data_IF_411202040900
#
_entry.id   IF_411202040900
#
_cell.length_a   1.000
_cell.length_b   1.000
_cell.length_c   1.000
_cell.angle_alpha   90.00
_cell.angle_beta   90.00
_cell.angle_gamma   90.00
#
_symmetry.space_group_name_H-M   'P 1'
#
loop_
_entity.id
_entity.type
_entity.pdbx_description
1 polymer ?
#
# COMPACT_ATOMS: atom_id res chain seq x y z
N UNK A 1 -18.90 9.29 -1.65
CA UNK A 1 -18.15 10.49 -0.63
C UNK A 1 -19.06 11.47 0.26
N UNK A 2 -19.47 10.23 1.26
CA UNK A 2 -19.91 10.62 2.16
C UNK A 2 -19.66 10.44 3.71
N UNK A 3 -18.24 9.58 3.90
CA UNK A 3 -17.61 9.40 5.11
C UNK A 3 -16.68 10.18 5.31
N UNK A 4 -15.35 11.13 4.45
CA UNK A 4 -14.39 11.42 4.53
C UNK A 4 -13.90 12.98 3.61
N UNK A 5 -13.55 13.54 4.24
CA UNK A 5 -13.34 14.73 3.12
C UNK A 5 -12.10 14.84 2.01
N UNK A 6 -11.32 13.58 2.05
CA UNK A 6 -9.92 13.06 1.08
C UNK A 6 -11.05 13.33 -0.04
N UNK A 7 -10.36 14.43 -0.95
CA UNK A 7 -10.28 14.27 -2.29
C UNK A 7 -9.92 13.41 -3.39
N UNK A 8 -11.28 12.80 -3.96
CA UNK A 8 -11.13 11.49 -4.59
C UNK A 8 -12.04 11.80 -5.73
N UNK A 9 -11.42 11.48 -6.99
CA UNK A 9 -12.46 11.14 -8.28
C UNK A 9 -13.64 10.55 -8.23
N UNK A 10 -14.45 11.38 -8.40
CA UNK A 10 -16.28 11.14 -8.77
C UNK A 10 -16.23 10.40 -10.21
N UNK A 11 -16.45 9.10 -9.70
CA UNK A 11 -16.68 8.25 -11.31
C UNK A 11 -18.13 8.39 -11.79
N UNK A 12 -18.24 8.76 -13.03
CA UNK A 12 -19.10 9.09 -14.12
C UNK A 12 -19.85 7.83 -14.60
N UNK A 13 -19.00 6.97 -14.97
CA UNK A 13 -19.31 5.80 -15.53
C UNK A 13 -17.97 5.29 -15.18
N UNK A 14 -18.09 3.80 -15.68
CA UNK A 14 -17.13 2.29 -15.91
C UNK A 14 -18.10 1.53 -16.84
N UNK A 15 -17.45 1.22 -17.82
CA UNK A 15 -18.11 0.23 -18.96
C UNK A 15 -16.72 -0.78 -19.49
N UNK A 16 -17.45 -2.29 -18.97
CA UNK A 16 -16.19 -3.62 -19.21
C UNK A 16 -17.24 -4.50 -20.02
N UNK A 17 -18.15 -3.45 -20.64
CA UNK A 17 -19.01 -4.19 -22.23
C UNK A 17 -18.56 -4.18 -23.16
N UNK A 18 -17.35 -3.49 -23.55
CA UNK A 18 -16.78 -3.25 -24.67
C UNK A 18 -17.50 -3.18 -26.03
N UNK A 19 -18.44 -2.31 -25.74
CA UNK A 19 -19.67 -1.95 -26.67
C UNK A 19 -19.33 -1.12 -27.19
N UNK A 20 -18.80 0.13 -26.64
CA UNK A 20 -19.10 1.66 -27.22
C UNK A 20 -17.27 1.38 -27.18
N UNK A 21 -16.19 1.25 -26.28
CA UNK A 21 -14.80 1.06 -27.02
C UNK A 21 -14.21 -0.46 -26.72
N UNK A 22 -13.33 -0.70 -27.68
CA UNK A 22 -13.43 -2.21 -27.20
C UNK A 22 -11.92 -2.07 -26.32
N UNK A 23 -12.37 -2.17 -25.34
CA UNK A 23 -11.63 -1.63 -23.82
C UNK A 23 -12.17 -1.65 -22.65
N UNK A 24 -12.03 -1.91 -21.51
CA UNK A 24 -12.63 -1.42 -20.47
C UNK A 24 -12.35 0.21 -20.43
N UNK A 25 -12.95 1.05 -19.75
CA UNK A 25 -13.51 2.04 -19.59
C UNK A 25 -13.76 2.36 -18.01
N UNK A 26 -13.04 3.81 -17.47
CA UNK A 26 -13.56 4.77 -16.31
C UNK A 26 -13.42 6.19 -16.74
N UNK A 27 -14.49 6.61 -16.72
CA UNK A 27 -14.76 8.17 -16.94
C UNK A 27 -14.96 8.67 -15.43
N UNK A 28 -14.31 9.65 -15.14
CA UNK A 28 -14.44 10.21 -13.92
C UNK A 28 -14.17 12.02 -13.71
N UNK A 29 -14.27 12.48 -13.14
CA UNK A 29 -13.68 14.04 -13.07
C UNK A 29 -12.24 13.97 -12.49
N UNK A 30 -11.67 15.01 -13.57
CA UNK A 30 -9.81 15.41 -13.28
C UNK A 30 -10.01 16.00 -12.13
N UNK A 31 -9.49 15.92 -11.05
CA UNK A 31 -9.22 16.59 -9.77
C UNK A 31 -8.37 17.41 -10.38
N UNK A 32 -8.79 18.84 -9.20
CA UNK A 32 -7.54 20.11 -9.87
C UNK A 32 -6.14 19.55 -9.59
N UNK A 33 -5.02 20.13 -9.52
CA UNK A 33 -3.96 19.78 -9.01
C UNK A 33 -2.66 19.45 -10.23
N UNK A 34 -1.46 18.81 -9.60
CA UNK A 34 -0.95 18.76 -9.89
C UNK A 34 0.41 17.22 -9.11
N UNK A 35 0.65 16.22 -9.79
CA UNK A 35 1.39 15.55 -9.10
C UNK A 35 2.20 16.08 -8.21
N UNK A 36 2.63 16.22 -7.15
CA UNK A 36 3.69 16.60 -5.87
C UNK A 36 4.82 16.11 -6.33
N UNK A 37 5.46 15.66 -7.31
CA UNK A 37 6.66 15.17 -8.09
C UNK A 37 6.79 16.07 -9.46
N UNK A 38 5.93 16.74 -9.31
CA UNK A 38 6.20 17.38 -10.66
C UNK A 38 6.11 19.12 -9.84
N UNK A 39 5.83 19.63 -8.72
CA UNK A 39 5.43 20.43 -7.40
C UNK A 39 6.32 20.58 -6.85
N UNK A 40 8.51 21.17 -6.82
CA UNK A 40 9.41 20.83 -6.11
C UNK A 40 9.66 22.36 -5.32
N UNK A 41 8.62 23.06 -5.56
CA UNK A 41 8.55 24.33 -5.17
C UNK A 41 7.63 24.42 -3.93
N UNK A 42 6.80 23.75 -3.57
CA UNK A 42 5.67 23.74 -2.90
C UNK A 42 6.45 23.35 -1.05
N UNK A 43 5.74 24.17 -0.58
CA UNK A 43 6.29 23.33 1.32
C UNK A 43 5.26 21.67 1.21
N UNK A 44 6.48 21.48 1.04
CA UNK A 44 6.83 19.99 1.17
C UNK A 44 6.56 19.21 3.01
N UNK A 45 6.34 19.91 3.75
CA UNK A 45 6.37 19.67 5.22
C UNK A 45 4.61 20.20 4.86
N UNK A 46 4.03 20.84 4.55
CA UNK A 46 2.98 21.23 4.50
C UNK A 46 2.34 20.54 3.85
N UNK A 47 2.52 19.91 2.58
CA UNK A 47 1.35 19.17 2.28
C UNK A 47 1.67 17.55 3.04
N UNK A 48 2.56 17.08 3.22
CA UNK A 48 2.63 15.72 4.19
C UNK A 48 1.79 15.79 5.26
N UNK A 49 1.74 16.82 6.33
CA UNK A 49 0.41 17.37 7.19
C UNK A 49 -0.70 17.35 6.88
N UNK A 50 -0.83 18.00 5.43
CA UNK A 50 -2.26 17.21 4.71
C UNK A 50 -2.76 16.10 4.49
N UNK A 51 -1.52 15.55 4.02
CA UNK A 51 -1.22 13.71 3.80
C UNK A 51 -1.91 13.27 4.99
N UNK A 52 -0.97 13.50 5.86
CA UNK A 52 -1.64 12.79 7.52
C UNK A 52 -2.96 12.95 7.72
N UNK A 53 -3.37 14.32 7.86
CA UNK A 53 -5.01 14.26 8.30
C UNK A 53 -5.71 13.57 7.68
N UNK A 54 -5.75 13.19 6.11
CA UNK A 54 -6.29 12.91 5.01
C UNK A 54 -6.63 11.21 5.47
N UNK A 55 -5.18 10.99 5.58
CA UNK A 55 -5.01 9.15 6.00
C UNK A 55 -5.36 9.16 7.34
N UNK A 56 -5.55 10.10 8.20
CA UNK A 56 -6.27 9.63 9.57
C UNK A 56 -8.18 9.64 9.66
N UNK A 57 -8.30 10.24 8.63
CA UNK A 57 -10.11 10.42 8.64
C UNK A 57 -9.94 8.71 7.56
N UNK A 58 -9.05 8.35 6.72
CA UNK A 58 -9.43 7.36 6.20
C UNK A 58 -9.37 6.35 6.78
N UNK A 59 -8.28 5.75 7.63
CA UNK A 59 -8.10 5.05 8.67
C UNK A 59 -8.98 4.87 9.45
N UNK A 60 -9.90 5.90 9.90
CA UNK A 60 -10.90 6.04 10.71
C UNK A 60 -12.17 5.39 10.21
N UNK A 61 -12.23 4.93 8.90
CA UNK A 61 -13.18 4.13 8.15
C UNK A 61 -12.70 2.70 8.58
N UNK A 62 -14.20 2.14 9.28
CA UNK A 62 -14.01 0.42 9.91
C UNK A 62 -14.60 -0.21 9.04
N UNK A 63 -14.52 -1.96 8.76
CA UNK A 63 -15.24 -2.58 8.51
C UNK A 63 -15.58 -4.08 9.31
N UNK A 64 -16.35 -4.83 9.33
CA UNK A 64 -16.20 -5.84 9.87
C UNK A 64 -14.90 -7.02 9.28
N UNK A 65 -14.75 -6.95 8.38
CA UNK A 65 -13.94 -7.96 7.56
C UNK A 65 -12.68 -7.50 7.27
N UNK A 66 -11.66 -8.03 7.02
CA UNK A 66 -10.56 -7.72 6.69
C UNK A 66 -9.99 -8.35 5.27
N UNK A 67 -9.30 -7.58 4.33
CA UNK A 67 -8.31 -7.80 2.87
C UNK A 67 -9.26 -7.22 2.09
N UNK A 68 -9.44 -7.00 0.84
CA UNK A 68 -10.06 -7.11 -0.03
C UNK A 68 -11.43 -7.39 -0.67
N UNK A 69 -12.29 -6.57 -0.41
CA UNK A 69 -13.61 -6.40 -0.27
C UNK A 69 -14.20 -5.86 -1.42
N UNK A 70 -13.30 -5.66 -2.65
CA UNK A 70 -14.40 -5.21 -3.74
C UNK A 70 -14.90 -6.46 -4.52
N UNK A 71 -15.61 -6.17 -5.93
CA UNK A 71 -16.25 -7.32 -6.89
C UNK A 71 -14.76 -8.35 -7.23
N UNK A 72 -13.81 -7.83 -7.51
CA UNK A 72 -12.59 -8.34 -8.06
C UNK A 72 -11.81 -9.45 -6.93
N UNK A 73 -12.71 -10.12 -5.61
CA UNK A 73 -12.40 -11.04 -4.72
C UNK A 73 -11.24 -11.53 -4.89
N UNK A 74 -10.02 -10.67 -4.59
CA UNK A 74 -8.57 -11.65 -5.08
C UNK A 74 -8.41 -12.86 -4.01
N UNK A 75 -9.06 -12.77 -3.19
CA UNK A 75 -9.18 -13.16 -1.73
C UNK A 75 -10.59 -13.62 -0.95
N UNK A 76 -10.35 -14.30 0.23
CA UNK A 76 -11.76 -14.73 0.59
C UNK A 76 -11.33 -13.47 2.11
N UNK A 77 -12.41 -12.63 2.24
CA UNK A 77 -12.37 -11.69 3.58
C UNK A 77 -11.84 -12.71 4.66
N UNK A 78 -10.82 -12.04 5.25
CA UNK A 78 -11.07 -12.77 6.84
C UNK A 78 -11.47 -11.99 7.91
N UNK A 79 -11.53 -12.89 9.61
CA UNK A 79 -12.11 -11.97 10.68
C UNK A 79 -10.98 -11.45 11.11
N UNK A 80 -9.83 -11.71 11.29
CA UNK A 80 -8.32 -10.91 12.09
C UNK A 80 -7.62 -10.10 10.47
N UNK A 81 -6.76 -9.30 10.87
CA UNK A 81 -5.70 -9.21 10.30
C UNK A 81 -4.74 -9.79 9.39
N UNK A 82 -4.07 -10.83 10.76
CA UNK A 82 -3.49 -11.60 10.58
C UNK A 82 -3.65 -13.06 9.77
N UNK A 83 -5.13 -13.20 9.33
CA UNK A 83 -5.31 -14.13 8.96
C UNK A 83 -5.20 -13.54 7.33
N UNK A 84 -5.78 -12.83 7.31
CA UNK A 84 -5.99 -11.76 6.11
C UNK A 84 -4.18 -11.48 5.43
N UNK A 85 -3.49 -11.00 6.23
CA UNK A 85 -2.34 -10.61 6.04
C UNK A 85 -1.10 -12.23 5.82
N UNK A 86 -1.59 -13.03 6.09
CA UNK A 86 -0.97 -14.42 6.26
C UNK A 86 -1.18 -14.64 4.89
N UNK A 87 -2.74 -14.85 4.39
CA UNK A 87 -3.18 -15.15 3.04
C UNK A 87 -2.34 -14.38 2.01
N UNK A 88 -2.64 -12.58 1.77
CA UNK A 88 -1.83 -11.68 1.25
C UNK A 88 -0.31 -11.96 1.04
N UNK A 89 0.08 -12.54 1.85
CA UNK A 89 2.02 -12.91 2.02
C UNK A 89 2.03 -14.15 1.28
N UNK A 90 1.50 -15.13 1.36
CA UNK A 90 1.97 -16.77 0.73
C UNK A 90 0.74 -16.27 -0.68
N UNK A 91 0.09 -15.70 -1.22
CA UNK A 91 -0.39 -15.47 -2.66
C UNK A 91 0.98 -14.66 -3.09
N UNK A 92 1.39 -13.55 -2.72
CA UNK A 92 2.68 -12.96 -3.01
C UNK A 92 3.88 -13.34 -3.34
N UNK A 93 4.19 -14.73 -2.07
CA UNK A 93 5.47 -15.54 -2.77
C UNK A 93 5.21 -16.58 -3.60
N UNK A 94 3.83 -16.86 -3.93
CA UNK A 94 3.68 -17.74 -4.87
C UNK A 94 3.90 -17.04 -6.65
N UNK A 95 3.29 -15.79 -6.48
CA UNK A 95 3.49 -15.03 -7.55
C UNK A 95 4.81 -14.81 -7.91
N UNK A 96 5.44 -14.38 -6.72
CA UNK A 96 6.99 -14.45 -7.22
C UNK A 96 7.82 -15.68 -7.68
N UNK A 97 7.39 -16.76 -6.98
CA UNK A 97 7.61 -18.03 -7.93
C UNK A 97 7.08 -18.50 -9.45
N UNK A 98 6.04 -18.19 -9.63
CA UNK A 98 5.67 -18.32 -11.04
C UNK A 98 5.75 -17.11 -11.91
N UNK A 99 6.72 -16.10 -11.64
CA UNK A 99 7.41 -15.49 -12.44
C UNK A 99 8.67 -15.81 -12.06
N UNK A 100 9.12 -16.63 -11.38
CA UNK A 100 10.41 -17.63 -11.91
C UNK A 100 11.56 -16.91 -10.90
N UNK A 101 11.26 -15.63 -9.87
CA UNK A 101 12.45 -14.95 -9.08
C UNK A 101 11.98 -15.86 -7.95
N UNK A 102 11.85 -16.57 -7.16
CA UNK A 102 11.80 -17.69 -6.18
C UNK A 102 11.83 -19.10 -6.24
N UNK A 103 12.99 -19.50 -5.88
CA UNK A 103 13.04 -20.95 -5.91
C UNK A 103 12.18 -21.91 -4.66
N UNK A 104 11.74 -22.71 -4.66
CA UNK A 104 11.15 -23.78 -3.73
C UNK A 104 11.38 -23.16 -2.56
N UNK A 105 13.20 -23.28 -1.82
CA UNK A 105 13.89 -23.02 -0.68
C UNK A 105 13.66 -21.64 -0.41
N UNK A 106 13.56 -20.57 -1.22
CA UNK A 106 13.62 -19.20 -1.03
C UNK A 106 11.66 -18.90 -0.67
N UNK A 107 11.05 -19.88 -1.79
CA UNK A 107 9.34 -19.63 -0.85
C UNK A 107 9.38 -19.87 0.32
N UNK A 108 10.05 -21.26 0.73
CA UNK A 108 10.02 -21.66 1.92
C UNK A 108 10.47 -21.22 3.06
N UNK A 109 11.82 -20.64 3.26
CA UNK A 109 12.02 -20.06 3.82
C UNK A 109 11.76 -18.83 4.26
N UNK A 110 10.95 -17.90 3.50
CA UNK A 110 10.34 -16.52 3.77
C UNK A 110 8.71 -16.33 4.15
N UNK A 111 8.43 -18.23 4.01
CA UNK A 111 6.70 -18.77 4.43
C UNK A 111 6.98 -19.04 6.15
N UNK A 112 8.14 -19.73 6.87
CA UNK A 112 8.93 -20.38 7.76
C UNK A 112 9.06 -19.19 8.36
N UNK A 113 9.38 -18.02 8.30
CA UNK A 113 10.31 -16.32 8.65
C UNK A 113 8.86 -15.72 9.44
N UNK A 114 8.01 -15.61 8.30
CA UNK A 114 6.93 -15.28 8.58
C UNK A 114 6.12 -15.62 9.97
N UNK A 115 5.93 -17.44 9.66
CA UNK A 115 4.78 -18.40 10.31
C UNK A 115 5.98 -18.48 11.72
N UNK A 116 7.13 -17.85 11.70
CA UNK A 116 8.02 -18.13 13.32
C UNK A 116 6.95 -16.32 13.88
N UNK A 117 7.10 -15.50 13.38
CA UNK A 117 6.82 -14.24 13.65
C UNK A 117 5.11 -13.87 13.55
N UNK A 118 4.75 -14.43 13.17
CA UNK A 118 2.90 -14.47 12.99
C UNK A 118 2.21 -14.17 14.05
N UNK A 119 3.03 -14.48 15.48
CA UNK A 119 2.00 -14.23 16.82
C UNK A 119 1.86 -12.34 17.14
N UNK A 120 3.02 -11.75 16.50
CA UNK A 120 3.61 -10.58 16.58
C UNK A 120 2.30 -9.92 15.57
N UNK A 121 1.60 -10.47 14.79
CA UNK A 121 0.05 -9.48 14.07
C UNK A 121 -0.77 -9.79 14.49
N UNK A 122 -1.27 -11.03 15.63
CA UNK A 122 -2.05 -11.76 16.19
C UNK A 122 -2.73 -10.89 17.64
N UNK A 123 -3.37 -9.46 17.29
CA UNK A 123 -3.30 -7.77 17.59
C UNK A 123 -4.45 -7.67 17.90
N UNK A 124 -5.52 -6.90 18.66
CA UNK A 124 -6.92 -6.41 18.55
C UNK A 124 -5.94 -5.37 17.20
N UNK A 125 -6.76 -5.02 16.35
CA UNK A 125 -6.39 -3.87 15.75
C UNK A 125 -7.75 -3.40 14.67
N UNK A 126 -8.69 -2.19 14.10
CA UNK A 126 -9.63 -2.38 13.84
C UNK A 126 -9.10 -2.63 12.01
N UNK A 127 -10.14 -3.14 11.12
CA UNK A 127 -10.10 -3.22 9.46
C UNK A 127 -10.07 -1.96 9.69
N UNK A 128 -9.09 -0.67 9.27
CA UNK A 128 -9.35 0.50 8.63
C UNK A 128 -9.03 0.80 7.12
N UNK A 129 -9.80 1.47 6.08
CA UNK A 129 -9.44 1.56 4.81
C UNK A 129 -8.21 2.13 5.01
N UNK A 130 -7.07 0.93 3.49
CA UNK A 130 -6.21 2.04 3.35
C UNK A 130 -6.00 2.14 1.87
N UNK A 131 -5.17 2.89 1.71
CA UNK A 131 -4.96 3.23 0.22
C UNK A 131 -3.91 2.45 -0.78
N UNK A 132 -3.09 1.70 0.06
CA UNK A 132 -1.86 1.05 -0.09
C UNK A 132 -1.02 1.10 -1.75
N UNK A 133 -1.02 2.56 -2.01
CA UNK A 133 -0.39 3.03 -3.13
C UNK A 133 -0.33 5.16 -3.00
N UNK A 134 0.33 5.35 -1.62
CA UNK A 134 0.23 6.54 -1.78
C UNK A 134 1.85 6.91 -1.84
N UNK A 135 2.04 7.33 -2.80
CA UNK A 135 3.68 7.94 -3.70
C UNK A 135 3.36 9.30 -4.13
N UNK A 136 4.73 10.42 -4.69
CA UNK A 136 4.15 11.14 -5.38
C UNK A 136 3.32 11.76 -6.31
N UNK A 137 3.14 10.60 -7.34
CA UNK A 137 2.73 10.71 -8.29
C UNK A 137 1.14 10.50 -7.97
N UNK A 138 0.61 10.49 -6.62
CA UNK A 138 -0.72 10.09 -6.46
C UNK A 138 -1.12 10.89 -5.28
N UNK A 139 -0.72 12.04 -4.99
CA UNK A 139 -0.35 12.73 -4.10
C UNK A 139 -0.93 14.43 -5.23
N UNK A 140 -1.87 14.79 -5.45
CA UNK A 140 -2.57 15.79 -6.34
C UNK A 140 -2.56 17.63 -5.19
N UNK A 141 -1.83 18.10 -5.55
CA UNK A 141 -1.00 19.48 -4.83
C UNK A 141 -1.58 20.45 -6.13
N UNK A 142 -2.19 21.71 -5.36
CA UNK A 142 -2.40 22.72 -6.03
C UNK A 142 -1.27 23.83 -6.03
N UNK A 143 -1.37 24.84 -6.88
CA UNK A 143 -0.53 26.01 -6.79
C UNK A 143 -0.12 26.79 -5.24
N UNK A 144 -0.74 26.74 -4.63
CA UNK A 144 -1.04 27.20 -2.61
C UNK A 144 -0.05 25.99 -2.08
N UNK A 145 0.19 24.71 -2.83
CA UNK A 145 0.89 23.55 -1.81
C UNK A 145 -0.61 23.09 -1.39
N UNK A 146 -1.72 23.09 -1.10
CA UNK A 146 -3.33 22.54 -0.94
C UNK A 146 -3.01 21.02 -1.82
N UNK A 147 -3.29 20.46 -0.66
CA UNK A 147 -3.59 19.06 -1.63
C UNK A 147 -5.20 18.87 -1.88
N UNK A 148 -5.33 18.64 -3.35
CA UNK A 148 -6.43 18.51 -4.01
C UNK A 148 -6.70 17.13 -4.03
N UNK A 149 -5.77 16.20 -4.42
CA UNK A 149 -6.65 14.64 -4.16
C UNK A 149 -5.40 13.50 -3.88
N UNK A 150 -5.96 12.45 -3.55
CA UNK A 150 -5.34 10.86 -3.01
C UNK A 150 -5.81 10.30 -4.26
N UNK A 151 -5.33 9.87 -5.10
CA UNK A 151 -5.59 9.20 -6.58
C UNK A 151 -5.04 7.86 -6.29
N UNK A 152 -5.55 6.96 -7.30
CA UNK A 152 -5.56 5.40 -7.52
C UNK A 152 -5.84 4.68 -5.94
N UNK A 153 -6.56 4.05 -6.16
CA UNK A 153 -7.51 3.31 -5.23
C UNK A 153 -7.50 2.06 -5.34
N UNK A 154 -6.73 1.50 -6.20
CA UNK A 154 -6.92 0.35 -7.22
C UNK A 154 -6.17 -0.76 -6.22
N UNK A 155 -5.70 -0.31 -4.91
CA UNK A 155 -5.23 -1.46 -4.38
C UNK A 155 -5.46 -1.28 -2.72
N UNK A 156 -6.62 -0.47 -2.67
CA UNK A 156 -6.93 -0.20 -1.59
C UNK A 156 -7.59 -1.48 -0.76
N UNK A 157 -7.49 -1.54 0.46
CA UNK A 157 -7.49 -2.89 1.27
C UNK A 157 -8.45 -2.53 3.08
N UNK A 158 -8.59 -3.64 3.28
CA UNK A 158 -9.24 -3.21 4.61
C UNK A 158 -8.39 -3.88 5.55
N UNK A 159 -7.47 -3.39 6.57
CA UNK A 159 -6.01 -3.82 7.05
C UNK A 159 -5.64 -2.89 8.46
N UNK A 160 -4.61 -3.32 8.97
CA UNK A 160 -3.75 -2.88 9.73
C UNK A 160 -3.21 -1.39 9.03
N UNK A 161 -3.48 -0.24 9.58
CA UNK A 161 -2.59 0.99 9.00
C UNK A 161 -1.31 0.62 9.12
N UNK A 162 -0.12 0.07 9.95
CA UNK A 162 1.02 0.05 9.99
C UNK A 162 1.38 -0.52 8.69
N UNK A 163 0.99 -1.05 7.61
CA UNK A 163 1.55 -1.87 6.69
C UNK A 163 1.42 -0.37 5.11
N UNK A 164 0.65 0.59 5.72
CA UNK A 164 0.94 1.48 5.07
C UNK A 164 1.81 2.59 5.44
N UNK A 165 1.81 2.41 6.87
CA UNK A 165 2.92 3.29 7.22
C UNK A 165 4.73 2.78 6.34
N UNK A 166 4.47 1.67 6.07
CA UNK A 166 5.48 0.98 5.51
C UNK A 166 5.97 1.04 4.74
N UNK A 167 4.71 1.44 3.59
CA UNK A 167 4.67 2.05 2.28
C UNK A 167 5.25 3.75 2.17
N UNK A 168 4.90 4.28 2.97
CA UNK A 168 5.26 5.83 2.92
C UNK A 168 6.22 6.00 3.66
N UNK A 169 7.03 5.06 4.77
CA UNK A 169 8.59 4.64 4.79
C UNK A 169 9.52 4.69 3.62
N UNK A 170 9.08 3.96 2.69
CA UNK A 170 8.87 3.78 1.55
C UNK A 170 9.64 4.43 0.51
N UNK A 171 8.52 5.23 0.12
CA UNK A 171 8.31 6.62 -0.38
C UNK A 171 8.84 8.24 0.19
N UNK A 172 9.23 7.80 1.39
CA UNK A 172 10.16 8.81 2.38
C UNK A 172 8.84 10.08 2.37
N UNK A 173 7.53 9.31 2.78
CA UNK A 173 6.12 10.71 3.37
C UNK A 173 6.02 10.66 4.60
N UNK A 174 6.66 9.74 5.47
CA UNK A 174 6.34 9.41 6.76
C UNK A 174 7.48 10.09 8.06
N UNK A 175 7.21 11.79 7.12
CA UNK A 175 8.18 12.31 8.06
C UNK A 175 8.06 13.19 9.60
N UNK A 176 8.01 14.27 10.19
CA UNK A 176 7.61 14.54 11.04
C UNK A 176 6.47 15.34 11.26
N UNK A 177 6.37 15.92 9.74
CA UNK A 177 5.58 16.75 9.34
C UNK A 177 3.83 15.93 9.31
N UNK A 178 3.99 14.39 8.81
CA UNK A 178 3.04 13.88 8.73
C UNK A 178 2.68 13.26 9.58
N UNK A 179 3.41 12.81 10.77
CA UNK A 179 2.78 12.42 11.74
C UNK A 179 2.11 13.25 12.49
N UNK A 180 2.59 14.74 12.55
CA UNK A 180 2.10 15.61 13.27
C UNK A 180 0.68 15.92 12.59
N UNK A 181 0.35 15.64 10.98
CA UNK A 181 -0.90 15.88 10.29
C UNK A 181 -2.04 14.42 11.13
N UNK A 182 -1.48 13.02 10.71
CA UNK A 182 -1.55 11.84 11.40
C UNK A 182 -2.20 11.98 12.90
N UNK A 183 -1.65 13.21 13.80
CA UNK A 183 -2.30 12.94 14.93
C UNK A 183 -2.29 12.09 15.91
N UNK A 184 -1.16 11.02 15.65
CA UNK A 184 -0.99 10.00 16.06
C UNK A 184 0.50 9.51 16.10
N UNK A 185 1.04 9.67 17.34
CA UNK A 185 2.47 8.71 16.69
C UNK A 185 2.95 7.58 16.44
N UNK A 186 4.00 7.13 15.91
CA UNK A 186 4.24 5.81 15.50
C UNK A 186 4.68 5.20 16.89
N UNK A 187 4.01 3.70 16.72
CA UNK A 187 4.45 2.89 17.00
C UNK A 187 6.04 2.50 17.48
N UNK A 188 6.74 2.62 17.90
CA UNK A 188 8.09 2.29 18.12
C UNK A 188 8.74 1.03 18.45
N UNK A 189 7.92 0.04 19.40
CA UNK A 189 8.14 -0.90 19.92
C UNK A 189 8.85 -1.70 19.24
N UNK A 190 9.58 -2.64 19.61
CA UNK A 190 10.17 -4.14 18.99
C UNK A 190 9.46 -4.53 18.40
N UNK A 191 8.55 -5.15 18.88
CA UNK A 191 7.03 -5.75 17.72
C UNK A 191 6.48 -4.96 16.57
N UNK A 192 6.53 -4.07 16.98
CA UNK A 192 5.99 -3.10 15.56
C UNK A 192 6.95 -3.07 14.58
N UNK A 193 8.62 -2.65 15.08
CA UNK A 193 9.22 -2.88 14.16
C UNK A 193 9.63 -4.16 12.72
N UNK A 194 9.37 -5.20 14.17
CA UNK A 194 9.11 -6.51 13.61
C UNK A 194 8.13 -6.57 11.99
N UNK A 195 7.00 -6.11 12.76
CA UNK A 195 5.57 -5.82 11.82
C UNK A 195 6.22 -5.11 10.82
N UNK A 196 6.82 -3.92 10.80
CA UNK A 196 7.44 -2.94 10.18
C UNK A 196 8.34 -3.72 8.49
N UNK A 197 9.07 -4.31 9.35
CA UNK A 197 9.80 -4.84 8.31
C UNK A 197 9.40 -6.07 7.21
N UNK A 198 8.27 -6.92 7.89
CA UNK A 198 7.56 -7.60 7.29
C UNK A 198 6.05 -6.97 5.93
N UNK A 199 5.77 -5.67 6.30
CA UNK A 199 5.22 -4.90 5.71
C UNK A 199 6.00 -4.27 4.60
N UNK A 200 7.67 -3.95 4.86
CA UNK A 200 8.22 -3.59 3.75
C UNK A 200 8.70 -4.30 2.76
N UNK A 201 8.72 -6.06 3.30
CA UNK A 201 9.43 -7.04 2.48
C UNK A 201 8.03 -6.91 1.75
N UNK A 202 6.72 -7.11 1.81
CA UNK A 202 5.54 -7.55 1.05
C UNK A 202 5.47 -6.34 0.26
N UNK A 203 5.92 -5.04 0.78
CA UNK A 203 5.80 -3.36 -0.52
C UNK A 203 7.06 -4.47 -1.57
N UNK A 204 7.95 -4.46 -1.29
CA UNK A 204 9.50 -4.83 -1.84
C UNK A 204 8.95 -6.01 -2.73
N UNK A 205 8.53 -7.10 -2.71
CA UNK A 205 8.23 -8.24 -3.13
C UNK A 205 7.04 -7.82 -4.44
N UNK A 206 5.87 -7.36 -4.39
CA UNK A 206 5.16 -6.90 -5.22
C UNK A 206 6.01 -6.10 -6.22
N UNK A 207 7.09 -5.67 -6.54
CA UNK A 207 7.56 -4.51 -7.61
C UNK A 207 8.36 -5.78 -8.03
N UNK A 208 8.90 -6.94 -7.79
CA UNK A 208 9.22 -8.23 -7.95
C UNK A 208 8.06 -8.41 -9.75
N UNK A 209 7.03 -9.00 -9.14
CA UNK A 209 6.07 -9.46 -9.75
C UNK A 209 5.80 -7.83 -11.14
N UNK A 210 6.08 -6.96 -10.79
CA UNK A 210 5.38 -5.44 -11.37
C UNK A 210 6.32 -5.18 -12.43
N UNK A 211 7.98 -5.38 -12.13
CA UNK A 211 8.98 -5.06 -13.15
C UNK A 211 8.69 -6.34 -13.99
N UNK A 212 8.83 -7.68 -13.51
CA UNK A 212 8.46 -8.61 -14.71
C UNK A 212 7.65 -8.65 -15.64
N UNK A 213 6.34 -8.49 -14.79
CA UNK A 213 5.07 -8.48 -15.52
C UNK A 213 4.58 -7.57 -16.50
N UNK A 214 4.84 -6.20 -16.13
CA UNK A 214 4.01 -5.47 -16.54
C UNK A 214 4.96 -4.17 -17.34
N UNK A 215 6.08 -4.62 -16.69
CA UNK A 215 7.33 -3.18 -17.32
C UNK A 215 8.26 -3.89 -18.27
N UNK A 216 8.10 -5.42 -18.52
CA UNK A 216 9.06 -6.02 -18.52
C UNK A 216 10.67 -5.85 -18.68
N UNK A 217 11.00 -5.35 -17.27
CA UNK A 217 12.39 -5.11 -16.89
C UNK A 217 12.45 -6.30 -15.88
N UNK A 218 13.67 -7.31 -16.41
CA UNK A 218 14.46 -8.32 -15.49
C UNK A 218 15.06 -7.99 -14.66
N UNK A 219 15.99 -7.26 -14.89
CA UNK A 219 16.92 -6.52 -14.23
C UNK A 219 16.21 -5.69 -12.69
N UNK A 220 15.19 -5.03 -13.04
CA UNK A 220 14.95 -4.31 -11.93
C UNK A 220 14.10 -5.39 -11.03
N UNK A 221 13.13 -6.28 -11.40
CA UNK A 221 13.43 -7.23 -10.78
C UNK A 221 13.78 -8.10 -9.88
N UNK A 222 15.17 -8.28 -10.43
CA UNK A 222 16.44 -9.08 -10.11
C UNK A 222 16.35 -8.12 -8.87
N UNK A 223 16.88 -6.96 -8.84
CA UNK A 223 17.16 -5.83 -8.14
C UNK A 223 16.13 -5.85 -6.43
N UNK A 224 14.98 -5.87 -7.18
CA UNK A 224 14.02 -6.08 -5.95
C UNK A 224 14.14 -7.00 -5.14
N UNK A 225 14.64 -8.22 -5.75
CA UNK A 225 14.66 -9.71 -5.40
C UNK A 225 15.90 -9.80 -4.14
N UNK A 226 17.00 -9.32 -5.14
CA UNK A 226 18.31 -8.81 -3.72
C UNK A 226 18.08 -7.68 -3.07
N UNK A 227 16.74 -6.93 -2.73
CA UNK A 227 16.87 -5.87 -1.96
C UNK A 227 15.61 -6.41 -0.73
N UNK A 228 14.93 -7.40 -0.93
CA UNK A 228 14.16 -8.62 -0.38
C UNK A 228 15.06 -9.18 1.21
N UNK A 229 15.84 -10.01 0.30
CA UNK A 229 17.11 -11.01 0.55
C UNK A 229 18.07 -10.37 1.80
N UNK A 230 18.20 -8.97 0.97
CA UNK A 230 19.09 -8.12 1.93
C UNK A 230 18.80 -7.85 3.58
N UNK A 231 17.40 -7.42 3.06
CA UNK A 231 16.60 -6.72 3.99
C UNK A 231 15.94 -8.16 5.28
N UNK A 232 15.85 -9.22 4.93
CA UNK A 232 15.86 -10.17 5.67
C UNK A 232 17.40 -10.25 6.59
N UNK A 233 18.04 -10.77 5.36
CA UNK A 233 19.09 -10.62 6.59
C UNK A 233 19.45 -10.01 7.52
N UNK A 234 19.40 -8.66 7.31
CA UNK A 234 19.78 -7.37 8.07
C UNK A 234 19.03 -7.69 9.29
N UNK A 235 17.72 -7.88 9.25
CA UNK A 235 16.85 -7.72 10.12
C UNK A 235 16.69 -8.64 11.19
N UNK A 236 16.49 -9.99 10.32
CA UNK A 236 16.48 -11.13 11.03
C UNK A 236 17.77 -12.41 11.01
N UNK A 237 18.78 -11.80 11.08
CA UNK A 237 20.11 -12.93 11.69
C UNK A 237 20.34 -12.69 12.81
#
# INVERSE_FOLDING_TARGET
>A
NEQTAVPVPFVYAFDDSHTLVPRDYILMNCLPGRPLSEMPQVDCDGVLRQVGQMLAEVHALHNEHYGYLGDHRPMVPQNTWVEAFEVMWHKLLDDVVMVGYYNTAERQFLADLFKQHRPLFDRPVPASLLHMDVWHENILVDERGVVSGLIDWDRAVWGDPEIEFAILDYCRLSGPAFWEGYGQPRDTSAEAQIRQHFYLLYELQKYIVIYHGRNHEPEAAATYKQQVLQLVKQAFS
#
